data_IF_129024752454
#
_entry.id   IF_129024752454
#
_cell.length_a   1.000
_cell.length_b   1.000
_cell.length_c   1.000
_cell.angle_alpha   90.00
_cell.angle_beta   90.00
_cell.angle_gamma   90.00
#
_symmetry.space_group_name_H-M   'P 1'
#
loop_
_entity.id
_entity.type
_entity.pdbx_description
1 polymer ?
#
# COMPACT_ATOMS: atom_id res chain seq x y z
N UNK A 1 43.98 47.62 -21.94
CA UNK A 1 44.82 46.28 -21.76
C UNK A 1 43.99 45.40 -20.35
N UNK A 2 43.83 44.16 -20.64
CA UNK A 2 43.18 43.50 -20.29
C UNK A 2 43.85 42.87 -18.82
N UNK A 3 43.97 42.32 -17.49
CA UNK A 3 43.84 41.17 -17.73
C UNK A 3 42.67 40.56 -17.03
N UNK A 4 42.85 38.91 -18.03
CA UNK A 4 42.10 38.10 -16.93
C UNK A 4 41.98 37.57 -15.76
N UNK A 5 41.32 37.26 -15.34
CA UNK A 5 40.32 36.23 -13.81
C UNK A 5 39.67 35.31 -13.92
N UNK A 6 40.67 33.83 -13.67
CA UNK A 6 40.32 32.94 -13.41
C UNK A 6 38.58 32.46 -13.09
N UNK A 7 37.93 31.50 -13.25
CA UNK A 7 37.33 30.72 -12.99
C UNK A 7 37.77 29.68 -11.90
N UNK A 8 37.10 29.85 -10.44
CA UNK A 8 37.80 28.61 -9.04
C UNK A 8 35.95 28.54 -8.69
N UNK A 9 36.07 26.91 -8.97
CA UNK A 9 34.92 26.45 -8.34
C UNK A 9 35.11 26.07 -7.10
N UNK A 10 34.10 26.91 -6.11
CA UNK A 10 34.00 26.64 -4.58
C UNK A 10 33.57 25.53 -4.62
N UNK A 11 32.78 24.59 -4.35
CA UNK A 11 32.59 23.31 -3.56
C UNK A 11 32.26 23.82 -2.22
N UNK A 12 30.45 24.18 -2.10
CA UNK A 12 30.13 24.83 -0.86
C UNK A 12 29.18 23.77 -0.11
N UNK A 13 29.45 22.43 0.68
CA UNK A 13 28.41 21.70 1.52
C UNK A 13 26.98 22.26 1.63
N UNK A 14 26.37 20.96 0.86
CA UNK A 14 25.13 20.96 1.67
C UNK A 14 25.09 20.46 3.03
N UNK A 15 25.14 21.25 3.77
CA UNK A 15 24.52 20.82 5.28
C UNK A 15 22.72 20.65 5.65
N UNK A 16 22.86 19.18 5.68
CA UNK A 16 21.70 18.43 5.95
C UNK A 16 21.05 19.39 7.59
N UNK A 17 20.06 19.80 7.23
CA UNK A 17 19.45 20.35 8.87
C UNK A 17 19.06 19.49 9.01
N UNK A 18 19.09 19.11 10.79
CA UNK A 18 18.46 18.46 11.23
C UNK A 18 17.17 18.67 11.51
N UNK A 19 15.73 18.28 11.27
CA UNK A 19 14.37 18.37 11.27
C UNK A 19 14.54 18.33 12.74
N UNK A 20 14.37 19.06 13.92
CA UNK A 20 14.19 19.07 15.26
C UNK A 20 12.59 18.32 14.94
N UNK A 21 12.08 17.21 15.26
CA UNK A 21 11.22 16.66 15.27
C UNK A 21 10.34 17.15 16.93
N UNK A 22 10.21 18.48 17.30
CA UNK A 22 9.72 19.17 18.34
C UNK A 22 9.68 20.42 17.87
N UNK A 23 8.25 21.20 17.27
CA UNK A 23 8.12 22.45 17.28
C UNK A 23 6.75 21.74 16.80
N UNK A 24 5.28 22.52 17.36
CA UNK A 24 4.14 22.12 16.99
C UNK A 24 4.09 23.36 15.57
N UNK A 25 4.00 23.23 14.19
CA UNK A 25 4.23 24.00 13.00
C UNK A 25 3.69 25.13 13.45
N UNK A 26 3.35 26.40 13.23
CA UNK A 26 2.61 27.18 13.65
C UNK A 26 1.58 28.05 12.54
N UNK A 27 2.05 27.25 11.70
CA UNK A 27 1.11 28.03 10.68
C UNK A 27 0.64 25.98 9.68
N UNK A 28 -0.40 25.91 9.64
CA UNK A 28 -0.62 24.79 8.69
C UNK A 28 0.00 24.72 7.18
N UNK A 29 -0.14 25.77 6.59
CA UNK A 29 0.49 26.18 5.09
C UNK A 29 1.85 26.13 5.23
N UNK A 30 2.62 25.97 5.78
CA UNK A 30 4.31 25.92 6.34
C UNK A 30 4.12 24.50 6.16
N UNK A 31 3.54 23.42 6.74
CA UNK A 31 3.19 22.34 6.78
C UNK A 31 3.07 21.66 5.86
N UNK A 32 2.04 22.28 4.82
CA UNK A 32 1.75 21.55 3.93
C UNK A 32 2.48 22.02 2.77
N UNK A 33 3.24 22.87 3.17
CA UNK A 33 4.36 23.20 1.96
C UNK A 33 5.62 22.25 1.79
N UNK A 34 6.39 21.61 3.36
CA UNK A 34 7.02 20.62 3.40
C UNK A 34 6.94 19.99 2.89
N UNK A 35 5.57 19.16 2.81
CA UNK A 35 5.38 17.79 2.73
C UNK A 35 5.18 17.87 1.14
N UNK A 36 5.24 18.89 -0.07
CA UNK A 36 4.96 18.74 -0.89
C UNK A 36 6.27 17.90 -2.11
N UNK A 37 5.35 17.03 -2.71
CA UNK A 37 6.69 15.92 -3.39
C UNK A 37 6.46 16.37 -4.73
N UNK A 38 7.63 17.03 -5.19
CA UNK A 38 7.67 17.03 -6.56
C UNK A 38 7.64 18.27 -6.91
N UNK A 39 7.73 18.79 -8.77
CA UNK A 39 7.80 20.19 -9.12
C UNK A 39 6.52 20.53 -10.14
N UNK A 40 5.50 19.73 -9.45
CA UNK A 40 4.31 20.11 -9.53
C UNK A 40 3.68 21.32 -8.69
N UNK A 41 3.07 22.37 -9.08
CA UNK A 41 2.98 23.14 -8.04
C UNK A 41 1.40 23.12 -7.18
N UNK A 42 1.57 22.74 -6.07
CA UNK A 42 0.48 22.07 -6.12
C UNK A 42 -0.32 23.82 -5.06
N UNK A 43 -1.69 24.26 -6.01
CA UNK A 43 -2.28 25.06 -5.31
C UNK A 43 -2.37 24.69 -3.83
N UNK A 44 -1.92 25.91 -2.93
CA UNK A 44 -2.32 26.51 -1.98
C UNK A 44 -3.68 26.97 -1.43
N UNK A 45 -4.28 26.09 -1.02
CA UNK A 45 -6.00 27.20 -0.42
C UNK A 45 -6.32 26.12 0.82
N UNK A 46 -6.64 26.80 1.55
CA UNK A 46 -7.41 26.13 2.73
C UNK A 46 -8.88 25.61 2.29
N UNK A 47 -9.16 24.69 1.98
CA UNK A 47 -10.46 24.39 1.85
C UNK A 47 -11.28 23.64 2.62
N UNK A 48 -11.30 24.35 4.09
CA UNK A 48 -12.35 23.78 5.47
C UNK A 48 -13.26 24.65 5.01
N UNK A 49 -14.63 23.84 4.94
CA UNK A 49 -15.48 24.77 5.31
C UNK A 49 -15.94 25.10 6.80
N UNK A 50 -16.69 25.89 6.97
CA UNK A 50 -17.45 26.22 8.65
C UNK A 50 -18.26 25.26 8.86
N UNK A 51 -17.96 24.82 10.50
CA UNK A 51 -18.87 23.84 11.11
C UNK A 51 -20.22 23.98 10.84
N UNK A 52 -20.75 22.85 10.86
CA UNK A 52 -22.13 23.22 10.68
C UNK A 52 -22.60 23.07 12.06
N UNK A 53 -23.73 23.54 11.89
CA UNK A 53 -25.02 24.14 13.24
C UNK A 53 -25.96 23.54 13.19
N UNK A 54 -26.37 22.61 12.01
CA UNK A 54 -27.58 22.14 11.83
C UNK A 54 -28.10 21.50 13.27
N UNK A 55 -28.49 20.88 14.09
CA UNK A 55 -29.05 20.03 15.35
C UNK A 55 -28.94 18.40 15.05
N UNK A 56 -29.43 18.14 13.37
CA UNK A 56 -29.09 16.72 12.89
C UNK A 56 -27.64 16.28 12.50
N UNK A 57 -26.94 16.92 12.16
CA UNK A 57 -25.66 17.03 11.43
C UNK A 57 -24.71 17.16 12.96
N UNK A 58 -25.00 17.47 13.96
CA UNK A 58 -24.56 17.75 15.51
C UNK A 58 -24.72 16.40 15.96
N UNK A 59 -25.99 15.68 16.24
CA UNK A 59 -26.26 14.82 16.56
C UNK A 59 -25.89 13.77 16.00
N UNK A 60 -25.28 13.75 14.50
CA UNK A 60 -24.63 12.36 14.17
C UNK A 60 -23.09 12.42 14.73
N UNK A 61 -22.78 13.34 14.98
CA UNK A 61 -21.47 13.55 15.36
C UNK A 61 -21.06 13.36 17.11
N UNK A 62 -21.93 13.55 17.45
CA UNK A 62 -21.97 13.90 19.09
C UNK A 62 -22.34 12.19 19.77
N UNK A 63 -23.17 11.53 18.85
CA UNK A 63 -23.35 9.88 18.87
C UNK A 63 -21.82 9.13 18.97
N UNK A 64 -20.91 9.50 17.94
CA UNK A 64 -19.89 8.61 17.79
C UNK A 64 -18.70 9.38 18.83
N UNK A 65 -18.50 10.68 18.94
CA UNK A 65 -17.69 11.75 19.65
C UNK A 65 -18.24 11.92 20.97
N UNK A 66 -19.22 11.64 21.96
CA UNK A 66 -19.58 12.25 22.85
C UNK A 66 -20.11 11.51 23.93
N UNK A 67 -21.40 10.47 22.93
CA UNK A 67 -22.36 9.89 23.94
C UNK A 67 -21.90 8.16 24.43
N UNK A 68 -22.41 8.23 25.67
CA UNK A 68 -21.85 7.27 26.58
C UNK A 68 -21.80 6.02 26.03
N UNK A 69 -23.14 5.53 25.24
CA UNK A 69 -23.27 4.71 24.39
C UNK A 69 -22.92 4.53 22.51
N UNK A 70 -21.51 5.46 22.37
CA UNK A 70 -20.36 5.54 21.72
C UNK A 70 -19.90 4.30 21.41
N UNK A 71 -19.86 3.77 20.08
CA UNK A 71 -18.83 2.64 19.73
C UNK A 71 -17.69 2.82 19.92
N UNK A 72 -17.00 4.49 20.22
CA UNK A 72 -15.57 4.73 20.22
C UNK A 72 -15.88 4.81 22.09
N UNK A 73 -16.63 4.71 22.70
CA UNK A 73 -16.48 4.66 24.38
C UNK A 73 -14.66 4.14 24.65
N UNK A 74 -14.57 3.36 24.43
CA UNK A 74 -13.36 2.50 25.15
C UNK A 74 -12.01 3.45 24.32
N UNK A 75 -11.87 3.99 23.88
CA UNK A 75 -10.89 5.14 23.76
C UNK A 75 -11.13 6.13 24.08
N UNK A 76 -12.33 7.03 24.62
CA UNK A 76 -12.34 8.29 24.87
C UNK A 76 -11.65 8.88 26.10
N UNK A 77 -11.30 7.67 26.72
CA UNK A 77 -10.13 8.14 28.16
C UNK A 77 -8.59 8.27 27.55
N UNK A 78 -8.31 7.28 26.42
CA UNK A 78 -6.80 8.10 26.07
C UNK A 78 -6.74 8.45 25.04
N UNK A 79 -7.89 9.03 23.95
CA UNK A 79 -7.39 10.24 22.74
C UNK A 79 -8.56 11.03 22.79
N UNK A 80 -8.58 12.29 23.19
CA UNK A 80 -9.33 13.30 23.09
C UNK A 80 -10.54 13.42 22.05
N UNK A 81 -11.94 12.75 21.85
CA UNK A 81 -12.83 12.76 20.63
C UNK A 81 -12.99 14.33 20.09
N UNK A 82 -13.19 15.39 20.67
CA UNK A 82 -13.67 16.80 20.58
C UNK A 82 -12.76 17.23 19.09
N UNK A 83 -11.63 17.23 18.80
CA UNK A 83 -11.17 17.79 17.55
C UNK A 83 -11.41 16.66 16.55
N UNK A 84 -11.63 15.41 16.54
CA UNK A 84 -12.86 14.29 16.31
C UNK A 84 -14.21 14.71 15.71
N UNK A 85 -14.91 15.11 16.59
CA UNK A 85 -16.26 16.04 16.72
C UNK A 85 -16.36 17.10 16.14
N UNK A 86 -15.45 17.93 15.99
CA UNK A 86 -15.26 19.51 15.14
C UNK A 86 -14.81 18.80 13.81
N UNK A 87 -14.27 17.92 13.62
CA UNK A 87 -13.65 17.50 12.18
C UNK A 87 -15.09 16.54 11.33
N UNK A 88 -15.73 16.23 11.83
CA UNK A 88 -16.85 15.49 11.80
C UNK A 88 -18.12 16.67 11.20
N UNK A 89 -18.53 17.84 12.07
CA UNK A 89 -19.34 18.84 11.86
C UNK A 89 -18.49 19.71 10.94
N UNK A 90 -17.34 20.11 10.62
CA UNK A 90 -16.79 20.46 9.36
C UNK A 90 -17.16 19.52 8.19
N UNK A 91 -16.45 18.68 8.40
CA UNK A 91 -17.43 17.80 6.86
C UNK A 91 -18.66 17.81 6.83
N UNK A 92 -19.39 17.85 7.43
CA UNK A 92 -21.25 17.97 7.12
C UNK A 92 -21.40 18.86 6.45
N UNK A 93 -20.68 20.05 6.43
CA UNK A 93 -20.82 21.04 5.46
C UNK A 93 -21.08 21.08 4.21
N UNK A 94 -20.52 19.91 3.88
CA UNK A 94 -20.30 19.27 2.19
C UNK A 94 -21.28 18.44 1.83
N UNK A 95 -22.50 18.32 2.81
CA UNK A 95 -23.68 17.07 2.12
C UNK A 95 -24.25 17.51 1.00
N UNK A 96 -23.98 16.95 0.08
CA UNK A 96 -24.67 17.28 -1.31
C UNK A 96 -25.26 16.09 -2.17
N UNK A 97 -27.01 16.42 -2.58
CA UNK A 97 -27.40 15.42 -2.55
C UNK A 97 -26.99 14.26 -3.59
N UNK A 98 -27.98 13.04 -2.62
CA UNK A 98 -27.52 11.83 -2.68
C UNK A 98 -26.06 11.35 -2.05
N UNK A 99 -25.94 11.74 -0.83
CA UNK A 99 -24.99 11.45 -0.22
C UNK A 99 -25.51 11.41 1.81
N UNK A 100 -25.68 10.75 2.44
CA UNK A 100 -26.53 10.96 3.68
C UNK A 100 -25.35 11.62 4.78
N UNK A 101 -26.36 12.34 6.08
CA UNK A 101 -25.17 12.53 7.06
C UNK A 101 -24.40 11.44 7.72
N UNK A 102 -24.92 10.70 7.88
CA UNK A 102 -23.92 9.65 8.40
C UNK A 102 -22.50 8.97 7.48
N UNK A 103 -22.59 9.20 6.29
CA UNK A 103 -21.67 8.95 5.34
C UNK A 103 -20.24 10.53 5.68
N UNK A 104 -21.31 11.43 5.69
CA UNK A 104 -19.91 12.47 6.22
C UNK A 104 -19.12 12.29 7.17
N UNK A 105 -19.50 11.61 7.82
CA UNK A 105 -18.80 10.85 10.22
C UNK A 105 -17.60 10.23 9.53
N UNK A 106 -17.85 9.50 8.54
CA UNK A 106 -16.67 8.37 7.99
C UNK A 106 -15.36 9.06 7.98
N UNK A 107 -15.06 10.12 7.45
CA UNK A 107 -13.71 10.48 7.33
C UNK A 107 -13.24 10.55 8.97
N UNK A 108 -13.80 11.46 9.61
CA UNK A 108 -13.76 11.92 10.95
C UNK A 108 -13.83 9.94 12.15
N UNK A 109 -14.66 9.09 11.52
CA UNK A 109 -15.12 8.10 12.39
C UNK A 109 -13.75 7.34 11.99
N UNK A 110 -12.64 7.36 10.77
CA UNK A 110 -11.90 6.55 10.23
C UNK A 110 -10.35 6.88 10.57
N UNK A 111 -10.62 8.41 11.44
CA UNK A 111 -9.55 9.38 11.82
C UNK A 111 -9.41 8.62 13.12
N UNK A 112 -10.20 8.86 13.98
CA UNK A 112 -10.44 8.32 15.24
C UNK A 112 -9.98 6.97 15.46
N UNK A 113 -9.95 6.04 15.04
CA UNK A 113 -9.70 4.48 14.65
C UNK A 113 -8.95 4.31 15.13
N UNK A 114 -7.88 5.17 13.39
CA UNK A 114 -6.66 5.18 13.47
C UNK A 114 -5.67 5.55 14.57
N UNK A 115 -6.23 6.24 15.49
CA UNK A 115 -5.50 7.15 16.36
C UNK A 115 -5.67 5.95 17.54
N UNK A 116 -6.33 5.80 17.99
CA UNK A 116 -7.17 4.39 18.84
C UNK A 116 -6.11 3.59 18.83
N UNK A 117 -6.12 2.98 17.39
CA UNK A 117 -5.44 1.63 16.68
C UNK A 117 -3.61 1.52 17.30
N UNK A 118 -3.28 3.31 17.30
CA UNK A 118 -2.00 3.55 17.43
C UNK A 118 -1.63 3.38 19.06
N UNK A 119 -2.69 3.31 19.89
CA UNK A 119 -2.85 2.93 20.91
C UNK A 119 -3.25 1.84 21.14
N UNK A 120 -2.97 0.77 20.33
CA UNK A 120 -3.34 -0.48 20.65
C UNK A 120 -4.83 -1.41 20.82
N UNK A 121 -5.78 0.16 20.99
CA UNK A 121 -7.38 0.01 20.69
C UNK A 121 -7.97 -0.30 19.06
N UNK A 122 -8.53 -1.47 18.98
CA UNK A 122 -9.42 -2.08 18.00
C UNK A 122 -10.43 -1.42 17.72
N UNK A 123 -10.80 -0.28 17.33
CA UNK A 123 -12.71 0.04 17.31
C UNK A 123 -12.85 -0.40 15.73
N UNK A 124 -14.40 -0.37 16.26
CA UNK A 124 -15.01 -0.84 14.55
C UNK A 124 -15.50 0.39 13.97
N UNK A 125 -15.91 0.06 12.82
CA UNK A 125 -15.92 1.35 11.74
C UNK A 125 -17.14 1.08 12.12
N UNK A 126 -18.43 2.47 11.42
CA UNK A 126 -19.52 2.58 11.16
C UNK A 126 -19.99 1.87 10.28
N UNK A 127 -21.58 0.51 10.14
CA UNK A 127 -21.84 0.47 9.30
C UNK A 127 -22.16 0.76 8.23
N UNK A 128 -22.59 2.27 8.28
CA UNK A 128 -22.65 3.01 7.33
C UNK A 128 -21.55 3.42 6.16
N UNK A 129 -20.67 3.80 6.68
CA UNK A 129 -18.99 3.93 6.43
C UNK A 129 -18.28 2.31 5.98
N UNK A 130 -18.87 1.51 6.03
CA UNK A 130 -18.13 -0.12 5.47
C UNK A 130 -19.17 -0.31 3.88
N UNK A 131 -18.45 0.37 3.13
CA UNK A 131 -19.45 0.25 1.90
C UNK A 131 -18.46 -0.60 0.96
N UNK A 132 -18.59 -1.93 0.29
CA UNK A 132 -17.81 -2.37 -0.73
C UNK A 132 -18.96 -1.93 -2.22
N UNK A 133 -17.48 -1.64 -3.45
CA UNK A 133 -18.50 -1.05 -4.51
C UNK A 133 -18.45 -2.26 -5.51
N UNK A 134 -19.99 -2.55 -6.08
CA UNK A 134 -20.00 -4.35 -6.95
C UNK A 134 -19.78 -3.77 -7.98
N UNK A 135 -19.67 -4.88 -8.92
CA UNK A 135 -19.72 -4.79 -10.11
C UNK A 135 -20.15 -3.53 -11.21
N UNK A 136 -21.93 -4.06 -10.52
CA UNK A 136 -22.78 -2.80 -11.55
C UNK A 136 -22.43 -0.88 -10.84
N UNK A 137 -21.88 -0.68 -10.02
CA UNK A 137 -21.15 1.00 -9.48
C UNK A 137 -22.42 0.72 -8.44
N UNK A 138 -22.94 -0.24 -7.90
CA UNK A 138 -23.52 -0.15 -6.95
C UNK A 138 -23.22 -0.45 -5.43
N UNK A 139 -23.24 -0.45 -4.57
CA UNK A 139 -22.51 -0.67 -2.99
C UNK A 139 -22.93 -1.83 -2.11
N UNK A 140 -22.51 -2.44 -1.53
CA UNK A 140 -22.93 -3.79 -0.76
C UNK A 140 -22.39 -2.53 0.82
N UNK A 141 -23.43 -2.71 1.77
CA UNK A 141 -23.84 -2.15 3.09
C UNK A 141 -22.80 -3.19 3.88
N UNK A 142 -22.23 -2.84 4.97
CA UNK A 142 -21.78 -4.01 6.07
C UNK A 142 -22.86 -4.70 6.33
N UNK A 143 -22.66 -6.40 5.89
CA UNK A 143 -23.92 -7.60 6.25
C UNK A 143 -24.91 -7.99 5.41
N UNK A 144 -24.67 -7.32 4.35
CA UNK A 144 -25.10 -7.49 2.97
C UNK A 144 -24.48 -8.28 2.11
N UNK A 145 -25.38 -9.76 2.09
CA UNK A 145 -24.35 -11.20 1.10
C UNK A 145 -24.55 -10.60 -0.45
N UNK A 146 -23.95 -10.72 -1.09
CA UNK A 146 -23.90 -10.64 -3.18
C UNK A 146 -23.10 -11.95 -3.50
N UNK A 147 -23.73 -12.51 -4.40
CA UNK A 147 -23.18 -13.60 -4.91
C UNK A 147 -22.80 -12.99 -6.68
N UNK A 148 -21.20 -13.17 -6.52
CA UNK A 148 -20.71 -12.94 -7.94
C UNK A 148 -20.81 -13.73 -8.63
N UNK A 149 -21.13 -14.04 -9.72
CA UNK A 149 -21.95 -15.13 -10.76
C UNK A 149 -20.87 -15.17 -11.87
N UNK A 150 -19.90 -14.36 -12.29
CA UNK A 150 -18.46 -14.54 -13.06
C UNK A 150 -18.02 -13.21 -12.37
N UNK A 151 -16.38 -13.55 -11.99
CA UNK A 151 -15.29 -12.90 -11.94
C UNK A 151 -15.07 -11.89 -12.81
N UNK A 152 -15.20 -10.37 -12.78
CA UNK A 152 -15.30 -9.90 -13.92
C UNK A 152 -13.51 -9.70 -14.27
N UNK A 153 -13.14 -9.74 -16.05
CA UNK A 153 -11.93 -9.69 -16.22
C UNK A 153 -11.06 -8.84 -15.82
N UNK A 154 -11.04 -8.49 -14.63
CA UNK A 154 -10.03 -7.27 -14.24
C UNK A 154 -9.45 -7.51 -13.01
N UNK A 155 -8.07 -6.96 -12.78
CA UNK A 155 -7.05 -7.38 -12.07
C UNK A 155 -6.34 -6.28 -11.26
N UNK A 156 -6.75 -6.11 -9.87
CA UNK A 156 -5.38 -5.74 -9.09
C UNK A 156 -4.38 -6.22 -8.87
N UNK A 157 -3.47 -5.16 -8.76
CA UNK A 157 -2.12 -5.99 -8.73
C UNK A 157 -1.63 -5.33 -8.14
N UNK A 158 -0.93 -5.53 -6.62
CA UNK A 158 0.33 -5.04 -5.35
C UNK A 158 1.56 -5.67 -5.70
N UNK A 159 2.09 -4.63 -5.99
CA UNK A 159 3.65 -4.72 -5.74
C UNK A 159 4.22 -4.23 -4.31
N UNK A 160 4.57 -5.38 -3.58
CA UNK A 160 4.68 -4.93 -2.14
C UNK A 160 6.44 -5.23 -2.37
N UNK A 161 7.23 -4.28 -2.09
CA UNK A 161 9.02 -3.91 -2.68
C UNK A 161 9.31 -3.55 -1.25
N UNK A 162 10.52 -4.83 -0.99
CA UNK A 162 11.44 -4.65 0.29
C UNK A 162 12.55 -3.73 -0.52
N UNK A 163 12.62 -2.27 0.27
CA UNK A 163 13.85 -1.51 0.07
C UNK A 163 15.10 -1.44 0.33
N UNK A 164 15.52 -2.50 0.48
CA UNK A 164 16.90 -3.15 1.13
C UNK A 164 17.49 -3.16 -0.34
N UNK A 165 18.65 -3.07 0.43
CA UNK A 165 20.14 -2.53 -0.43
C UNK A 165 19.90 -3.89 -1.74
N UNK A 166 19.86 -5.00 -1.04
CA UNK A 166 19.56 -6.44 -2.09
C UNK A 166 19.00 -6.41 -3.57
N UNK A 167 17.80 -5.33 -3.30
CA UNK A 167 16.93 -5.19 -4.41
C UNK A 167 17.26 -3.94 -5.31
N UNK A 168 18.52 -3.54 -5.06
CA UNK A 168 18.70 -2.26 -5.63
C UNK A 168 18.80 -2.51 -7.50
N UNK A 169 18.88 -3.60 -7.69
CA UNK A 169 19.02 -3.78 -9.45
C UNK A 169 17.82 -4.51 -9.53
N UNK A 170 16.44 -5.25 -8.58
CA UNK A 170 15.50 -5.14 -9.02
C UNK A 170 14.24 -4.09 -8.80
N UNK A 171 14.21 -3.24 -7.97
CA UNK A 171 13.16 -1.80 -8.64
C UNK A 171 13.53 -1.46 -9.65
N UNK A 172 14.49 -0.87 -10.33
CA UNK A 172 14.42 -0.47 -12.01
C UNK A 172 13.91 -1.54 -12.79
N UNK A 173 13.87 -2.46 -12.58
CA UNK A 173 13.11 -3.67 -13.55
C UNK A 173 11.54 -3.81 -13.54
N UNK A 174 10.62 -3.53 -11.96
CA UNK A 174 9.23 -3.18 -11.46
C UNK A 174 8.63 -3.13 -12.40
N UNK A 175 8.98 -2.11 -13.31
CA UNK A 175 8.68 -1.28 -14.43
C UNK A 175 8.10 -2.46 -15.72
N UNK A 176 8.64 -3.25 -15.99
CA UNK A 176 9.34 -4.48 -17.12
C UNK A 176 7.91 -5.71 -16.60
N UNK A 177 8.45 -5.89 -15.55
CA UNK A 177 7.37 -6.93 -15.16
C UNK A 177 5.66 -6.67 -15.38
N UNK A 178 5.59 -5.41 -14.59
CA UNK A 178 4.20 -4.68 -14.61
C UNK A 178 3.70 -4.82 -16.09
N UNK A 179 4.38 -4.74 -16.95
CA UNK A 179 4.42 -4.16 -18.41
C UNK A 179 4.26 -5.70 -19.08
N UNK A 180 4.89 -6.56 -18.77
CA UNK A 180 4.71 -7.90 -19.40
C UNK A 180 3.27 -8.55 -18.69
N UNK A 181 3.00 -8.10 -17.65
CA UNK A 181 1.65 -8.93 -17.10
C UNK A 181 0.51 -8.30 -17.44
N UNK A 182 0.64 -7.14 -17.86
CA UNK A 182 -0.26 -6.02 -18.61
C UNK A 182 -0.58 -6.50 -19.55
N UNK A 183 0.56 -7.26 -20.67
CA UNK A 183 0.47 -7.95 -21.87
C UNK A 183 -0.05 -9.24 -21.78
N UNK A 184 0.31 -10.16 -21.07
CA UNK A 184 -0.02 -11.57 -20.57
C UNK A 184 -1.82 -11.38 -20.15
N UNK A 185 -2.40 -10.37 -19.28
CA UNK A 185 -3.56 -10.23 -18.97
C UNK A 185 -4.22 -10.06 -20.29
N UNK A 186 -4.34 -9.04 -20.93
CA UNK A 186 -4.85 -8.43 -22.33
C UNK A 186 -4.80 -9.37 -23.35
N UNK A 187 -3.74 -10.34 -22.97
CA UNK A 187 -3.84 -11.83 -24.17
C UNK A 187 -5.23 -12.29 -23.70
N UNK A 188 -5.90 -12.31 -22.07
CA UNK A 188 -6.73 -13.12 -21.48
C UNK A 188 -8.05 -12.63 -21.05
N UNK A 189 -8.10 -11.51 -22.71
CA UNK A 189 -8.90 -10.72 -22.18
C UNK A 189 -9.05 -9.95 -20.78
N UNK A 190 -8.59 -9.56 -19.75
CA UNK A 190 -8.26 -8.94 -19.28
C UNK A 190 -8.84 -7.19 -19.63
N UNK A 191 -9.54 -6.78 -19.01
CA UNK A 191 -9.50 -5.04 -19.52
C UNK A 191 -9.81 -4.55 -18.01
N UNK A 192 -8.97 -3.39 -17.63
CA UNK A 192 -9.36 -2.35 -16.73
C UNK A 192 -8.55 -2.91 -15.45
N UNK A 193 -7.37 -3.41 -15.83
CA UNK A 193 -6.46 -3.68 -14.64
C UNK A 193 -5.45 -2.07 -14.17
N UNK A 194 -5.42 -2.24 -12.62
CA UNK A 194 -4.99 -1.45 -11.63
C UNK A 194 -4.04 -1.77 -10.87
N UNK A 195 -2.88 -1.13 -10.52
CA UNK A 195 -1.72 -1.64 -10.22
C UNK A 195 -1.50 -0.59 -8.97
N UNK A 196 -0.93 -1.41 -7.97
CA UNK A 196 -0.66 -0.46 -6.54
C UNK A 196 0.80 -0.54 -6.19
N UNK A 197 1.36 0.18 -5.33
CA UNK A 197 2.72 -0.31 -4.86
C UNK A 197 2.81 -0.36 -3.19
N UNK A 198 3.18 -0.92 -2.55
CA UNK A 198 3.37 -0.88 -1.25
C UNK A 198 5.14 -0.96 -0.44
N UNK A 199 5.72 -0.08 -0.73
CA UNK A 199 7.16 0.11 -0.05
C UNK A 199 6.92 -0.21 1.28
N UNK A 200 8.43 -1.20 2.13
CA UNK A 200 8.71 -1.46 3.34
C UNK A 200 10.26 -1.40 3.58
N UNK A 201 10.68 -1.47 4.51
CA UNK A 201 12.27 -1.73 5.02
C UNK A 201 13.26 -0.59 4.15
N UNK A 202 12.41 0.55 4.11
CA UNK A 202 13.37 1.48 3.70
C UNK A 202 13.94 2.80 5.47
N UNK A 203 14.58 3.65 5.16
CA UNK A 203 14.89 4.27 6.13
C UNK A 203 13.74 5.19 6.93
N UNK A 204 13.89 5.98 8.50
CA UNK A 204 12.94 6.59 8.54
C UNK A 204 11.36 6.52 8.16
N UNK A 205 10.68 7.28 7.90
CA UNK A 205 9.12 7.02 7.73
C UNK A 205 8.79 5.96 6.43
N UNK A 206 10.37 5.03 5.87
CA UNK A 206 9.57 4.48 5.06
C UNK A 206 10.47 2.72 5.29
N UNK A 207 10.59 3.21 6.67
CA UNK A 207 10.69 1.83 7.31
C UNK A 207 9.66 1.12 6.97
N UNK A 208 8.33 1.69 7.49
CA UNK A 208 7.18 0.91 8.10
C UNK A 208 6.57 0.64 6.57
N UNK A 209 5.50 -0.24 6.60
CA UNK A 209 4.97 -0.44 5.20
C UNK A 209 4.25 0.73 4.62
N UNK A 210 3.81 1.15 3.73
CA UNK A 210 3.47 2.38 3.41
C UNK A 210 2.78 2.28 1.71
N UNK A 211 1.67 2.76 1.42
CA UNK A 211 1.78 3.31 0.10
C UNK A 211 2.33 3.67 -0.36
N UNK A 212 2.99 3.59 -1.55
CA UNK A 212 4.15 4.54 -2.69
C UNK A 212 3.02 4.96 -3.87
N UNK A 213 2.12 5.96 -3.95
CA UNK A 213 1.24 6.73 -4.57
C UNK A 213 1.90 6.92 -6.04
N UNK A 214 0.82 6.66 -7.32
CA UNK A 214 0.97 6.80 -8.49
C UNK A 214 0.36 8.13 -8.74
N UNK A 215 0.97 9.27 -9.69
CA UNK A 215 -0.41 10.81 -9.41
C UNK A 215 -1.21 10.30 -8.08
N UNK A 216 -0.48 10.52 -6.68
CA UNK A 216 -1.34 11.00 -5.52
C UNK A 216 -2.50 9.58 -5.53
N UNK A 217 -2.79 8.97 -6.27
CA UNK A 217 -3.48 7.69 -6.40
C UNK A 217 -3.09 6.35 -5.64
N UNK A 218 -3.97 5.22 -4.95
CA UNK A 218 -3.32 4.24 -3.88
C UNK A 218 -3.17 3.18 -5.66
N UNK A 219 -4.20 2.90 -6.35
CA UNK A 219 -4.21 2.35 -7.35
C UNK A 219 -4.24 3.17 -8.79
N UNK A 220 -3.10 2.96 -9.81
CA UNK A 220 -2.83 3.45 -10.67
C UNK A 220 -3.54 2.92 -11.87
N UNK A 221 -3.24 3.14 -13.18
CA UNK A 221 -2.92 2.13 -14.37
C UNK A 221 -1.35 1.81 -14.95
N UNK A 222 -1.47 0.92 -15.74
CA UNK A 222 0.30 0.71 -15.84
C UNK A 222 1.11 2.15 -16.42
N UNK A 223 0.81 3.23 -17.11
CA UNK A 223 1.20 4.12 -17.34
C UNK A 223 1.64 5.28 -16.25
N UNK A 224 0.65 5.32 -15.07
CA UNK A 224 0.84 5.80 -14.11
C UNK A 224 1.53 5.58 -13.01
N UNK A 225 1.76 3.90 -12.78
CA UNK A 225 2.67 3.55 -11.99
C UNK A 225 4.20 3.56 -12.07
N UNK A 226 4.70 4.23 -13.35
CA UNK A 226 6.18 4.61 -13.24
C UNK A 226 6.88 5.24 -12.50
N UNK A 227 5.93 6.03 -11.84
CA UNK A 227 5.99 7.32 -11.44
C UNK A 227 6.14 6.41 -9.82
N UNK A 228 5.42 5.88 -9.37
CA UNK A 228 5.39 5.02 -8.06
C UNK A 228 7.16 4.05 -7.64
N UNK A 229 7.18 3.36 -8.86
CA UNK A 229 8.05 2.39 -9.24
C UNK A 229 9.45 3.58 -9.02
N UNK A 230 9.52 4.37 -9.62
CA UNK A 230 10.45 5.50 -9.68
C UNK A 230 10.61 6.29 -8.34
N UNK A 231 10.19 6.16 -8.07
CA UNK A 231 10.25 6.79 -6.10
C UNK A 231 10.85 5.87 -5.18
N UNK A 232 10.96 4.51 -5.35
CA UNK A 232 11.23 3.34 -4.95
C UNK A 232 12.95 3.86 -4.81
N UNK A 233 13.41 4.29 -3.27
CA UNK A 233 15.28 4.49 -3.14
C UNK A 233 15.13 3.02 -2.18
N UNK A 234 16.82 2.19 -3.03
CA UNK A 234 17.16 0.83 -1.76
C UNK A 234 17.14 2.07 -0.76
N UNK A 235 17.08 1.60 0.60
CA UNK A 235 17.78 1.70 1.97
C UNK A 235 19.12 1.81 1.74
N UNK A 236 19.91 2.52 2.19
CA UNK A 236 21.22 2.65 2.71
C UNK A 236 21.95 1.90 3.61
N UNK A 237 21.32 1.50 4.62
CA UNK A 237 21.53 0.70 5.33
C UNK A 237 21.11 -0.83 5.78
N UNK A 238 21.37 -1.73 6.03
CA UNK A 238 20.77 -3.57 5.66
C UNK A 238 20.30 -3.78 7.31
N UNK A 239 20.08 -2.40 8.61
CA UNK A 239 19.18 -2.80 9.40
C UNK A 239 17.93 -3.63 9.45
N UNK A 240 17.47 -4.36 10.48
CA UNK A 240 15.95 -5.56 10.06
C UNK A 240 15.83 -4.33 10.22
N UNK A 241 14.44 -4.61 9.68
CA UNK A 241 13.41 -3.48 8.82
C UNK A 241 12.23 -4.25 9.50
N UNK A 242 10.75 -3.34 9.55
CA UNK A 242 9.36 -4.02 9.38
C UNK A 242 9.41 -5.35 8.95
N UNK A 243 8.54 -6.24 9.12
CA UNK A 243 8.95 -7.67 8.67
C UNK A 243 7.89 -8.07 7.29
N UNK A 244 8.38 -8.75 6.22
CA UNK A 244 7.74 -9.23 5.06
C UNK A 244 6.12 -9.40 5.71
N UNK A 245 5.98 -10.29 6.70
CA UNK A 245 4.49 -10.64 7.00
C UNK A 245 3.69 -9.38 7.52
N UNK A 246 4.33 -8.56 8.20
CA UNK A 246 3.89 -6.66 8.63
C UNK A 246 3.12 -5.97 7.03
N UNK A 247 4.32 -5.97 6.00
CA UNK A 247 4.11 -5.57 4.94
C UNK A 247 2.54 -6.59 3.78
N UNK A 248 2.61 -7.79 4.13
CA UNK A 248 1.92 -8.51 3.32
C UNK A 248 0.26 -7.98 4.42
N UNK A 249 0.40 -8.21 5.41
CA UNK A 249 -0.98 -7.57 6.17
C UNK A 249 -1.14 -5.96 6.07
N UNK A 250 -0.61 -5.60 5.76
CA UNK A 250 -0.99 -4.04 5.11
C UNK A 250 -0.81 -4.24 3.83
N UNK A 251 -0.78 -4.89 2.96
CA UNK A 251 -0.96 -4.75 1.55
C UNK A 251 -2.35 -6.11 1.16
N UNK A 252 -2.95 -6.77 2.22
CA UNK A 252 -4.08 -7.30 1.67
C UNK A 252 -5.35 -6.36 2.44
N UNK A 253 -4.68 -5.24 3.26
CA UNK A 253 -5.97 -4.42 3.55
C UNK A 253 -6.34 -3.54 1.99
N UNK A 254 -5.52 -3.05 1.55
CA UNK A 254 -5.66 -2.07 0.98
C UNK A 254 -7.43 -2.65 -0.70
N UNK A 255 -8.10 -2.08 -0.71
CA UNK A 255 -9.64 -1.16 -1.21
C UNK A 255 -9.53 -2.32 -2.97
N UNK A 256 -9.06 -3.46 -2.81
CA UNK A 256 -9.09 -4.12 -3.84
C UNK A 256 -10.69 -4.56 -4.44
N UNK A 257 -11.21 -4.62 -5.28
CA UNK A 257 -12.18 -4.49 -6.16
C UNK A 257 -13.25 -6.08 -5.28
N UNK A 258 -14.36 -5.92 -5.63
CA UNK A 258 -14.86 -7.20 -5.70
C UNK A 258 -15.13 -8.15 -7.32
N UNK A 259 -15.14 -9.36 -7.09
CA UNK A 259 -14.80 -10.19 -8.43
C UNK A 259 -13.93 -9.86 -8.96
N UNK A 260 -12.64 -8.93 -8.85
CA UNK A 260 -11.93 -9.15 -9.26
C UNK A 260 -10.75 -10.23 -9.13
N UNK A 261 -9.76 -10.43 -9.99
CA UNK A 261 -8.21 -11.09 -9.78
C UNK A 261 -7.63 -10.27 -9.03
N UNK A 262 -6.99 -11.12 -8.05
CA UNK A 262 -6.46 -10.31 -6.81
C UNK A 262 -5.01 -10.49 -6.77
N UNK A 263 -3.79 -10.23 -6.86
CA UNK A 263 -2.49 -10.55 -7.02
C UNK A 263 -1.57 -9.74 -5.99
N UNK A 264 -0.61 -10.54 -5.44
CA UNK A 264 0.08 -9.88 -4.93
C UNK A 264 1.83 -10.28 -5.22
N UNK A 265 2.29 -9.37 -5.51
CA UNK A 265 3.82 -9.41 -6.54
C UNK A 265 4.94 -9.05 -5.12
N UNK A 266 5.56 -10.20 -4.07
CA UNK A 266 6.18 -9.43 -3.20
C UNK A 266 8.06 -9.58 -3.86
N UNK A 267 8.05 -8.53 -3.67
CA UNK A 267 9.73 -8.27 -3.41
C UNK A 267 10.37 -8.22 -2.74
N UNK A 268 10.97 -9.12 -2.06
CA UNK A 268 11.86 -9.70 -0.40
C UNK A 268 13.41 -9.98 -0.85
N UNK A 269 14.28 -9.58 0.14
CA UNK A 269 15.38 -10.64 0.63
C UNK A 269 15.78 -10.88 1.82
N UNK A 270 14.33 -10.27 2.50
CA UNK A 270 14.90 -10.38 4.49
C UNK A 270 14.47 -11.78 4.16
N UNK A 271 14.25 -13.16 5.29
CA UNK A 271 13.80 -14.12 5.72
C UNK A 271 12.59 -14.15 6.27
N UNK A 272 11.13 -14.75 6.10
CA UNK A 272 9.93 -14.75 6.30
C UNK A 272 10.02 -15.45 8.31
N UNK A 273 10.98 -14.33 8.78
CA UNK A 273 10.57 -14.77 10.20
C UNK A 273 8.97 -14.00 10.64
N UNK A 274 8.48 -14.11 11.44
CA UNK A 274 7.88 -14.11 12.61
C UNK A 274 8.46 -12.88 13.79
N UNK A 275 8.09 -11.60 13.24
CA UNK A 275 8.32 -10.22 14.48
C UNK A 275 8.26 -10.72 15.59
N UNK A 276 9.08 -11.12 16.60
CA UNK A 276 8.37 -10.90 18.08
C UNK A 276 6.86 -10.13 18.20
N UNK A 277 6.35 -9.20 17.19
CA UNK A 277 5.18 -8.04 17.71
C UNK A 277 4.00 -8.73 16.36
N UNK A 278 3.01 -9.79 16.53
CA UNK A 278 1.68 -9.40 16.23
C UNK A 278 1.38 -9.83 14.68
N UNK A 279 1.99 -10.28 13.98
CA UNK A 279 1.66 -10.94 12.81
C UNK A 279 1.99 -12.34 12.47
N UNK A 280 1.27 -13.45 12.78
CA UNK A 280 1.31 -14.84 12.65
C UNK A 280 1.15 -15.19 11.08
N UNK A 281 2.04 -15.92 10.79
CA UNK A 281 1.78 -16.84 9.49
C UNK A 281 1.10 -17.60 9.00
N UNK A 282 -0.03 -17.96 10.04
CA UNK A 282 -1.10 -18.53 9.70
C UNK A 282 -2.33 -17.71 9.67
N UNK A 283 -2.06 -16.29 10.14
CA UNK A 283 -3.44 -15.33 9.76
C UNK A 283 -2.77 -14.94 8.20
N UNK A 284 -1.86 -14.55 8.25
CA UNK A 284 -1.60 -13.88 6.10
C UNK A 284 -2.32 -15.19 5.56
N UNK A 285 -1.91 -16.64 5.85
CA UNK A 285 -2.11 -17.43 5.01
C UNK A 285 -3.70 -17.47 5.00
N UNK A 286 -4.25 -17.50 5.92
CA UNK A 286 -6.22 -17.16 5.89
C UNK A 286 -6.45 -16.39 5.19
N UNK A 287 -6.10 -15.13 5.07
CA UNK A 287 -6.02 -13.74 4.82
C UNK A 287 -6.24 -13.97 3.18
N UNK A 288 -4.82 -14.65 2.99
CA UNK A 288 -4.84 -14.82 0.94
C UNK A 288 -5.80 -15.69 0.93
N UNK A 289 -6.53 -16.82 1.89
CA UNK A 289 -7.54 -17.53 1.43
C UNK A 289 -8.80 -17.17 0.92
N UNK A 290 -9.13 -16.51 2.09
CA UNK A 290 -10.53 -16.20 2.53
C UNK A 290 -10.63 -15.07 1.73
N UNK A 291 -9.84 -14.03 0.88
CA UNK A 291 -9.59 -13.19 0.03
C UNK A 291 -9.57 -13.95 -1.73
N UNK A 292 -9.20 -14.54 -1.66
CA UNK A 292 -8.73 -15.06 -2.81
C UNK A 292 -7.49 -14.59 -3.36
N UNK A 293 -6.33 -13.89 -2.76
CA UNK A 293 -4.98 -13.50 -3.01
C UNK A 293 -4.65 -14.38 -3.47
N UNK A 294 -3.41 -14.12 -5.07
CA UNK A 294 -2.43 -15.10 -5.27
C UNK A 294 -1.36 -14.34 -5.03
N UNK A 295 -0.39 -14.86 -4.28
CA UNK A 295 1.00 -14.56 -3.85
C UNK A 295 1.93 -15.02 -4.73
N UNK A 296 2.88 -14.04 -5.51
CA UNK A 296 3.70 -14.76 -6.05
C UNK A 296 5.14 -13.93 -5.19
N UNK A 297 6.28 -14.73 -5.30
CA UNK A 297 7.52 -14.31 -4.39
C UNK A 297 8.35 -13.96 -5.53
N UNK A 298 9.31 -12.81 -5.41
CA UNK A 298 10.33 -12.72 -6.52
C UNK A 298 11.22 -12.64 -5.25
N UNK A 299 12.38 -13.42 -5.29
CA UNK A 299 13.33 -13.19 -4.63
C UNK A 299 14.77 -13.72 -5.34
N UNK A 300 15.83 -12.57 -5.01
CA UNK A 300 17.18 -12.73 -5.55
C UNK A 300 18.25 -13.70 -4.98
N UNK A 301 17.39 -14.71 -4.90
CA UNK A 301 18.46 -16.00 -3.90
C UNK A 301 18.17 -17.11 -5.26
N UNK A 302 19.31 -17.76 -5.56
CA UNK A 302 19.67 -19.01 -6.29
C UNK A 302 18.68 -20.07 -5.91
N UNK A 303 17.74 -21.18 -6.42
CA UNK A 303 16.99 -22.10 -6.43
C UNK A 303 18.43 -23.07 -6.02
N UNK A 304 18.76 -23.82 -5.01
CA UNK A 304 19.88 -24.74 -4.44
C UNK A 304 19.25 -26.06 -4.87
N UNK A 305 20.02 -27.00 -5.89
CA UNK A 305 19.20 -27.42 -5.97
C UNK A 305 20.30 -28.95 -5.73
N UNK A 306 20.27 -30.05 -5.23
CA UNK A 306 21.12 -30.52 -4.28
C UNK A 306 21.06 -31.88 -5.55
N UNK A 307 22.15 -31.49 -6.21
CA UNK A 307 22.90 -32.23 -7.55
C UNK A 307 24.40 -32.05 -7.05
N UNK A 308 24.72 -33.30 -7.37
CA UNK A 308 26.56 -33.35 -7.29
C UNK A 308 27.10 -32.54 -8.53
N UNK A 309 26.26 -32.43 -9.49
CA UNK A 309 27.06 -31.88 -10.65
C UNK A 309 26.23 -30.25 -10.61
N UNK A 310 26.91 -29.48 -11.19
CA UNK A 310 26.63 -27.72 -11.81
C UNK A 310 25.85 -28.16 -12.95
N UNK A 311 24.22 -27.92 -12.47
CA UNK A 311 23.32 -27.29 -13.47
C UNK A 311 23.79 -26.44 -14.72
N UNK A 312 23.33 -26.98 -16.10
CA UNK A 312 23.86 -26.56 -16.96
C UNK A 312 22.81 -24.92 -17.42
N UNK A 313 23.61 -24.14 -18.02
CA UNK A 313 22.97 -23.23 -17.99
C UNK A 313 21.37 -22.90 -18.48
N UNK A 314 21.15 -24.11 -19.44
CA UNK A 314 19.34 -24.22 -19.54
C UNK A 314 18.44 -25.18 -18.44
N UNK A 315 19.33 -25.45 -17.68
CA UNK A 315 18.66 -25.87 -16.30
C UNK A 315 18.73 -25.00 -15.30
N UNK A 316 19.07 -24.27 -15.33
CA UNK A 316 18.72 -23.18 -14.20
C UNK A 316 17.20 -23.24 -14.12
N UNK A 317 16.81 -23.03 -12.98
CA UNK A 317 15.58 -22.59 -12.38
C UNK A 317 15.18 -20.95 -11.77
N UNK A 318 14.21 -20.58 -12.53
CA UNK A 318 13.95 -19.34 -12.28
C UNK A 318 12.45 -19.17 -11.27
N UNK A 319 11.74 -20.05 -11.35
CA UNK A 319 10.04 -20.27 -10.71
C UNK A 319 10.13 -21.58 -10.06
N UNK A 320 8.95 -21.57 -9.60
CA UNK A 320 8.60 -22.63 -8.91
C UNK A 320 7.12 -22.23 -8.87
N UNK A 321 6.12 -23.70 -8.71
CA UNK A 321 4.88 -23.24 -8.34
C UNK A 321 4.55 -24.73 -7.51
N UNK A 322 3.16 -25.04 -7.44
CA UNK A 322 3.40 -25.98 -6.51
C UNK A 322 3.08 -27.10 -7.56
N UNK A 323 3.10 -27.24 -8.67
CA UNK A 323 3.15 -28.46 -9.48
C UNK A 323 4.39 -28.58 -10.53
N UNK A 324 5.02 -27.35 -10.79
CA UNK A 324 6.24 -26.78 -11.81
C UNK A 324 7.50 -26.64 -11.55
N UNK A 325 8.49 -26.75 -12.26
CA UNK A 325 9.66 -25.56 -12.44
C UNK A 325 9.77 -25.03 -13.59
N UNK A 326 10.36 -23.82 -13.48
CA UNK A 326 10.51 -23.39 -14.70
C UNK A 326 11.89 -23.09 -14.74
N UNK A 327 12.80 -23.31 -15.90
CA UNK A 327 13.47 -23.29 -17.07
C UNK A 327 13.77 -22.73 -17.72
N UNK A 328 15.07 -21.65 -17.83
CA UNK A 328 15.24 -21.27 -19.67
C UNK A 328 14.36 -21.65 -20.47
N UNK A 329 14.72 -22.98 -20.59
CA UNK A 329 13.77 -23.31 -21.63
C UNK A 329 12.50 -23.16 -21.74
N UNK A 330 11.73 -22.93 -20.79
CA UNK A 330 10.27 -22.77 -20.88
C UNK A 330 10.24 -21.14 -20.63
N UNK A 331 10.91 -20.56 -20.80
CA UNK A 331 10.16 -18.74 -20.60
C UNK A 331 9.42 -18.73 -22.18
N UNK A 332 9.28 -19.22 -23.23
CA UNK A 332 8.63 -19.44 -24.19
C UNK A 332 7.18 -19.42 -24.27
N UNK A 333 6.88 -21.16 -23.75
CA UNK A 333 5.84 -21.59 -23.64
C UNK A 333 5.39 -21.48 -22.26
N UNK A 334 5.71 -21.35 -21.54
CA UNK A 334 5.68 -21.32 -19.49
C UNK A 334 4.56 -22.37 -19.07
N UNK A 335 5.32 -23.71 -19.99
CA UNK A 335 4.91 -24.91 -19.17
C UNK A 335 5.10 -25.53 -18.06
N UNK A 336 6.48 -25.08 -17.91
CA UNK A 336 6.90 -25.64 -16.97
C UNK A 336 7.36 -27.48 -17.26
N UNK A 337 8.14 -27.73 -16.13
CA UNK A 337 8.54 -29.32 -15.79
C UNK A 337 8.04 -30.13 -14.33
N UNK A 338 7.48 -31.12 -14.93
CA UNK A 338 7.20 -31.64 -13.70
C UNK A 338 7.79 -32.67 -13.35
N UNK A 339 9.01 -32.94 -14.16
CA UNK A 339 9.70 -34.37 -13.59
C UNK A 339 11.05 -33.62 -12.53
N UNK A 340 10.86 -32.26 -13.19
CA UNK A 340 12.21 -31.30 -11.95
C UNK A 340 11.87 -31.25 -10.48
N UNK A 341 10.19 -31.67 -10.67
CA UNK A 341 9.59 -31.79 -9.16
C UNK A 341 10.54 -32.04 -7.90
N UNK A 342 11.42 -33.50 -8.57
CA UNK A 342 11.81 -34.60 -7.54
C UNK A 342 12.93 -34.09 -6.79
N UNK A 343 13.33 -33.29 -7.41
CA UNK A 343 14.74 -32.62 -6.76
C UNK A 343 13.51 -31.86 -5.76
N UNK A 344 13.85 -31.93 -4.47
CA UNK A 344 14.09 -31.01 -2.98
C UNK A 344 14.54 -29.70 -3.13
N UNK A 345 13.84 -28.72 -2.91
CA UNK A 345 14.52 -27.58 -2.63
C UNK A 345 14.58 -27.97 -1.37
N UNK A 346 15.78 -27.36 -1.00
CA UNK A 346 15.54 -27.39 1.19
C UNK A 346 16.35 -25.73 1.33
#
# INVERSE_FOLDING_TARGET
MAPTSAKEWQVGQARCRRVNLAEPAGDLASLAGEWQVGQARCRRVNLAEPAVTDPRAKAVCEKYFREDDSIYRPCFKLVDPAPYEKMCLHDMATVTFGKTMEDKACIAAAAYRSECGSHGIELPMPRTCVRCEKPDMSHLTAGELFTVTEPAKKADIIFVVERKQCNRNVMPELIRIAQGLEERYREERYVDNRYAVVGFGGEGVTEMPHVVTADGQIFSNIRSIVSAFTSLKPSVDNTESAGVLGALKFATNLPMRIGSTKVLVLVKCSSCQPEEEAVDYTDIYRTLLDRGLHLHILENDDFVVRTAAKLSKSKRIFGVDSKNKFAIKDMKDVRGDADLHSLKCS
#
